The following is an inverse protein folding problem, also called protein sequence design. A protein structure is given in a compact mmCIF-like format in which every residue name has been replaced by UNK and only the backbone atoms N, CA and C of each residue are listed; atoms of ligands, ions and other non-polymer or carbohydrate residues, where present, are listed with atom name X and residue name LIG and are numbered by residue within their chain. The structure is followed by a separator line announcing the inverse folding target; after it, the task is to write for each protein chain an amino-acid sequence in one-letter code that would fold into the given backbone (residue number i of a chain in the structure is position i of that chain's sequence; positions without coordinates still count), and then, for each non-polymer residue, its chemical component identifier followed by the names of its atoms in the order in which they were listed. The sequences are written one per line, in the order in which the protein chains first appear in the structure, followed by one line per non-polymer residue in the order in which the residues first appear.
data_IF_170065792048
#
_entry.id   IF_170065792048
#
_cell.length_a   1.000
_cell.length_b   1.000
_cell.length_c   1.000
_cell.angle_alpha   90.00
_cell.angle_beta   90.00
_cell.angle_gamma   90.00
#
_symmetry.space_group_name_H-M   'P 1'
#
loop_
_entity.id
_entity.type
_entity.pdbx_description
1 polymer ?
#
# COMPACT_ATOMS: atom_id res chain seq x y z
N UNK A 1 1.30 12.93 2.37
CA UNK A 1 1.78 12.99 1.16
C UNK A 1 0.82 13.39 -0.26
N UNK A 2 1.86 13.94 -1.23
CA UNK A 2 1.14 13.99 -2.25
C UNK A 2 1.68 13.28 -3.41
N UNK A 3 0.32 11.85 -3.73
CA UNK A 3 0.49 11.23 -4.38
C UNK A 3 -0.52 11.85 -6.00
N UNK A 4 0.25 11.30 -6.95
CA UNK A 4 -0.53 11.55 -8.33
C UNK A 4 -0.56 9.80 -9.05
N UNK A 5 -1.56 10.19 -9.95
CA UNK A 5 -1.64 8.41 -10.79
C UNK A 5 -2.02 9.57 -11.98
N UNK A 6 -0.82 8.90 -13.06
CA UNK A 6 -0.45 9.32 -14.48
C UNK A 6 -1.21 7.70 -15.52
N UNK A 7 -1.31 8.19 -16.52
CA UNK A 7 -1.92 7.23 -17.60
C UNK A 7 -0.77 6.70 -18.71
N UNK A 8 0.04 6.15 -19.22
CA UNK A 8 0.48 5.23 -20.22
C UNK A 8 0.54 4.24 -20.49
N UNK A 9 -0.72 4.62 -21.74
CA UNK A 9 -1.24 3.73 -22.63
C UNK A 9 0.02 2.77 -23.78
N UNK A 10 1.05 2.55 -23.33
CA UNK A 10 2.03 2.06 -23.94
C UNK A 10 2.13 1.33 -23.25
N UNK A 11 2.00 0.57 -22.09
CA UNK A 11 2.34 0.03 -20.88
C UNK A 11 1.15 -0.98 -20.56
N UNK A 12 1.52 -2.26 -20.75
CA UNK A 12 0.50 -2.94 -20.10
C UNK A 12 -0.22 -2.78 -18.50
N UNK A 13 0.64 -2.03 -17.67
CA UNK A 13 0.39 -1.46 -16.61
C UNK A 13 -0.04 -0.24 -17.06
N UNK A 14 -0.80 0.25 -17.19
CA UNK A 14 -0.70 1.63 -18.13
C UNK A 14 -1.24 2.98 -17.03
N UNK A 15 -1.42 2.65 -15.74
CA UNK A 15 -1.88 3.53 -14.52
C UNK A 15 -0.49 3.43 -13.42
N UNK A 16 0.33 4.66 -13.71
CA UNK A 16 1.28 4.86 -12.74
C UNK A 16 1.28 6.11 -11.08
N UNK A 17 0.76 4.82 -10.56
CA UNK A 17 1.07 5.86 -8.93
C UNK A 17 2.65 6.25 -8.58
N UNK A 18 2.49 7.39 -8.71
CA UNK A 18 3.79 7.48 -8.42
C UNK A 18 3.37 8.84 -6.55
N UNK A 19 4.90 9.03 -5.96
CA UNK A 19 5.07 10.21 -5.40
C UNK A 19 5.57 11.58 -5.90
N UNK A 20 4.92 12.51 -6.15
CA UNK A 20 5.14 13.92 -6.76
C UNK A 20 6.45 14.42 -6.43
N UNK A 21 7.02 14.32 -4.70
CA UNK A 21 8.14 15.19 -4.43
C UNK A 21 9.02 14.09 -3.72
N UNK A 22 9.22 12.45 -4.36
CA UNK A 22 9.93 11.10 -3.99
C UNK A 22 10.56 11.36 -4.92
N UNK A 23 11.74 10.26 -4.69
CA UNK A 23 12.57 9.55 -5.53
C UNK A 23 11.88 8.98 -6.63
N UNK A 24 12.40 9.32 -8.22
CA UNK A 24 11.88 8.31 -9.45
C UNK A 24 11.58 6.58 -9.17
N UNK A 25 12.17 5.80 -8.12
CA UNK A 25 11.51 4.28 -7.47
C UNK A 25 10.22 4.20 -6.80
N UNK A 26 10.16 5.58 -6.53
CA UNK A 26 8.76 5.27 -5.36
C UNK A 26 7.84 5.92 -6.26
N UNK A 27 7.23 4.66 -7.08
CA UNK A 27 5.99 4.36 -7.95
C UNK A 27 5.71 2.98 -8.03
N UNK A 28 4.60 2.83 -8.40
CA UNK A 28 4.04 1.09 -8.61
C UNK A 28 3.00 1.43 -9.52
N UNK A 29 3.11 0.39 -10.46
CA UNK A 29 2.53 0.28 -11.87
C UNK A 29 0.92 -0.88 -11.86
N UNK A 30 -0.27 -0.27 -12.49
CA UNK A 30 -1.31 -0.76 -11.88
C UNK A 30 -2.21 -1.25 -13.45
N UNK A 31 -2.78 -2.26 -13.73
CA UNK A 31 -3.88 -2.36 -14.98
C UNK A 31 -4.49 -1.52 -14.87
N UNK A 32 -5.18 -0.63 -13.98
CA UNK A 32 -6.41 -0.27 -14.05
C UNK A 32 -6.51 0.86 -12.67
N UNK A 33 -6.96 1.82 -13.27
CA UNK A 33 -7.08 3.32 -12.21
C UNK A 33 -7.51 3.08 -11.21
N UNK A 34 -9.01 2.07 -10.64
CA UNK A 34 -9.53 1.49 -9.44
C UNK A 34 -9.09 1.08 -8.48
N UNK A 35 -7.27 0.23 -8.96
CA UNK A 35 -6.45 -0.24 -8.30
C UNK A 35 -5.63 0.67 -7.66
N UNK A 36 -5.25 1.78 -8.43
CA UNK A 36 -4.20 2.43 -8.32
C UNK A 36 -4.64 3.57 -7.15
N UNK A 37 -6.36 4.04 -7.81
CA UNK A 37 -6.98 5.01 -6.76
C UNK A 37 -7.20 3.88 -5.23
N UNK A 38 -7.48 2.95 -5.26
CA UNK A 38 -7.65 2.26 -4.10
C UNK A 38 -6.38 2.18 -2.91
N UNK A 39 -5.06 1.94 -4.01
CA UNK A 39 -3.89 1.81 -3.77
C UNK A 39 -4.00 3.36 -2.68
N UNK A 40 -4.09 4.54 -3.57
CA UNK A 40 -3.75 6.07 -2.82
C UNK A 40 -4.64 5.91 -2.00
N UNK A 41 -5.75 5.14 -1.82
CA UNK A 41 -6.71 5.77 -0.35
C UNK A 41 -6.21 4.97 0.59
N UNK A 42 -6.06 4.28 0.39
CA UNK A 42 -5.18 2.71 1.71
C UNK A 42 -3.91 3.67 2.19
N UNK A 43 -3.34 4.68 1.50
CA UNK A 43 -1.97 5.37 1.87
C UNK A 43 -2.75 6.33 2.56
N UNK A 44 -3.50 7.24 1.83
CA UNK A 44 -3.94 8.03 2.50
C UNK A 44 -4.59 7.71 3.89
N UNK A 45 -5.64 6.81 4.17
CA UNK A 45 -5.99 6.57 5.35
C UNK A 45 -5.19 6.02 6.47
N UNK A 46 -4.08 6.26 5.79
CA UNK A 46 -2.79 5.13 6.52
C UNK A 46 -3.07 3.71 7.02
N UNK A 47 -3.71 2.85 6.27
CA UNK A 47 -4.65 1.78 6.58
C UNK A 47 -3.29 0.82 6.19
N UNK A 48 -2.88 -0.41 6.72
CA UNK A 48 -2.26 -1.45 6.28
C UNK A 48 -2.68 -2.46 5.30
N UNK A 49 -2.39 -2.84 4.54
CA UNK A 49 -2.67 -3.58 3.25
C UNK A 49 -3.08 -4.85 3.31
N UNK A 50 -4.49 -5.44 2.82
CA UNK A 50 -4.52 -6.79 3.08
C UNK A 50 -4.63 -7.93 2.13
N UNK A 51 -4.32 -7.30 1.11
CA UNK A 51 -3.64 -7.65 0.01
C UNK A 51 -2.52 -7.79 -0.64
N UNK A 52 -1.96 -8.97 -1.02
CA UNK A 52 -0.15 -8.63 -1.50
C UNK A 52 0.38 -7.84 -2.77
N UNK A 53 -0.88 -7.98 -3.71
CA UNK A 53 -0.39 -6.58 -4.48
C UNK A 53 -0.23 -5.18 -4.22
N UNK A 54 -1.25 -5.08 -3.24
CA UNK A 54 -0.93 -3.19 -2.36
C UNK A 54 -0.11 -3.18 -1.43
N UNK A 55 0.41 -4.12 -0.69
CA UNK A 55 1.57 -4.21 -0.18
C UNK A 55 2.98 -4.39 -0.59
N UNK A 56 3.09 -4.67 -1.36
CA UNK A 56 3.80 -4.57 -2.54
C UNK A 56 4.12 -3.09 -3.45
N UNK A 57 3.04 -2.43 -3.17
CA UNK A 57 2.72 -1.39 -4.23
C UNK A 57 3.38 -0.48 -3.47
N UNK A 58 2.51 -0.25 -1.64
CA UNK A 58 2.53 0.53 -0.33
C UNK A 58 4.12 0.67 -0.07
N UNK A 59 4.84 -0.84 -0.21
CA UNK A 59 6.22 -0.77 0.94
C UNK A 59 7.29 -0.07 -1.04
N UNK A 60 6.70 -0.07 -1.99
CA UNK A 60 7.57 0.89 -3.26
C UNK A 60 7.43 2.11 -2.67
N UNK A 61 6.21 2.53 -2.61
CA UNK A 61 5.82 4.27 -2.91
C UNK A 61 6.25 4.55 -1.43
N UNK A 62 6.05 3.95 -0.48
CA UNK A 62 6.28 4.30 1.33
C UNK A 62 7.82 4.44 1.22
N UNK A 63 8.60 5.06 2.08
CA UNK A 63 10.07 4.66 3.22
C UNK A 63 9.03 3.71 3.54
N UNK A 64 9.93 2.74 4.04
CA UNK A 64 10.20 1.39 5.26
C UNK A 64 9.92 2.06 6.75
N UNK A 65 10.15 3.61 7.05
CA UNK A 65 9.42 4.02 8.33
C UNK A 65 8.00 4.54 8.15
N UNK A 66 7.57 4.94 6.92
CA UNK A 66 6.52 4.83 6.58
C UNK A 66 5.26 3.69 6.80
N UNK A 67 6.22 2.79 5.91
CA UNK A 67 5.84 1.71 5.81
C UNK A 67 5.23 0.73 7.39
N UNK A 68 6.29 1.02 8.14
CA UNK A 68 5.96 0.67 9.54
C UNK A 68 5.29 1.16 10.69
N UNK A 69 4.78 2.56 10.08
CA UNK A 69 4.12 3.58 10.77
C UNK A 69 2.50 3.05 10.45
N UNK A 70 2.21 2.38 9.61
CA UNK A 70 0.97 2.34 8.80
C UNK A 70 0.20 1.37 9.89
N UNK A 71 -1.23 2.09 10.19
CA UNK A 71 -2.11 1.00 11.52
C UNK A 71 -2.71 -0.45 10.29
N UNK A 72 -2.07 -1.11 11.59
CA UNK A 72 -1.60 -2.50 10.86
C UNK A 72 -2.90 -3.06 12.32
N UNK A 73 -3.76 -3.49 12.19
CA UNK A 73 -5.09 -4.13 12.64
C UNK A 73 -4.72 -5.58 13.46
N UNK A 74 -4.47 -5.05 15.20
CA UNK A 74 -3.92 -5.79 15.62
C UNK A 74 -4.62 -7.51 15.68
N UNK A 75 -3.62 -8.49 15.28
CA UNK A 75 -3.98 -9.81 15.53
C UNK A 75 -5.14 -10.08 16.25
N UNK A 76 -6.36 -10.64 15.90
CA UNK A 76 -7.12 -11.11 17.54
C UNK A 76 -7.02 -11.98 18.07
N UNK A 77 -6.70 -11.53 19.37
CA UNK A 77 -5.89 -12.51 20.24
C UNK A 77 -7.16 -12.92 21.27
N UNK A 78 -8.05 -13.99 21.27
CA UNK A 78 -9.17 -14.68 22.11
C UNK A 78 -8.08 -14.83 23.35
N UNK A 79 -8.76 -13.83 24.34
CA UNK A 79 -8.20 -13.78 25.94
C UNK A 79 -8.81 -15.03 26.58
N UNK A 80 -9.43 -15.39 26.49
CA UNK A 80 -10.31 -16.45 26.51
C UNK A 80 -9.83 -18.10 26.56
N UNK A 81 -8.81 -17.64 25.29
CA UNK A 81 -8.43 -19.51 25.27
C UNK A 81 -7.44 -19.31 26.12
N UNK A 82 -7.52 -19.72 27.14
CA UNK A 82 -6.14 -19.95 28.52
C UNK A 82 -4.46 -20.49 27.47
N UNK A 83 -4.04 -20.19 27.97
CA UNK A 83 -2.40 -20.55 27.46
C UNK A 83 -2.12 -22.05 27.69
N UNK A 84 -2.30 -23.16 26.85
CA UNK A 84 -2.04 -24.79 26.96
C UNK A 84 -0.28 -24.00 26.85
N UNK A 85 -0.44 -24.87 28.15
CA UNK A 85 1.50 -24.91 29.15
C UNK A 85 2.03 -26.42 28.18
N UNK A 86 2.66 -26.49 27.25
CA UNK A 86 3.11 -27.56 26.76
C UNK A 86 4.48 -27.86 27.61
#
# INVERSE_FOLDING_TARGET
MKLSIKYFPQMERAYLLKREHGLYEQHAHFYSYKDADRCRKLIDANLYPKNKKYFVAMKRILTDEEFKKLNRKPRYRNVNKGVIRR
#
